data_IF_461145667361
#
_entry.id   IF_461145667361
#
_cell.length_a   1.000
_cell.length_b   1.000
_cell.length_c   1.000
_cell.angle_alpha   90.00
_cell.angle_beta   90.00
_cell.angle_gamma   90.00
#
_symmetry.space_group_name_H-M   'P 1'
#
loop_
_entity.id
_entity.type
_entity.pdbx_description
1 polymer ?
#
# COMPACT_ATOMS: atom_id res chain seq x y z
N UNK A 1 0.76 -31.65 34.10
CA UNK A 1 0.17 -30.36 33.38
C UNK A 1 1.59 -29.42 33.03
N UNK A 2 0.87 -28.93 31.53
CA UNK A 2 2.47 -28.46 30.50
C UNK A 2 2.39 -27.07 31.22
N UNK A 3 3.55 -26.43 32.15
CA UNK A 3 3.43 -25.26 32.52
C UNK A 3 3.79 -24.19 31.28
N UNK A 4 2.71 -23.32 32.28
CA UNK A 4 2.57 -21.90 31.07
C UNK A 4 3.75 -20.98 31.64
N UNK A 5 4.43 -20.67 30.49
CA UNK A 5 5.27 -19.70 30.56
C UNK A 5 4.36 -18.17 30.37
N UNK A 6 4.66 -17.54 30.85
CA UNK A 6 4.33 -15.80 30.54
C UNK A 6 5.70 -15.24 30.47
N UNK A 7 5.29 -14.37 29.23
CA UNK A 7 6.28 -13.50 28.84
C UNK A 7 5.65 -12.16 28.45
N UNK A 8 6.18 -11.42 29.61
CA UNK A 8 5.91 -9.61 29.87
C UNK A 8 7.10 -8.84 28.93
N UNK A 9 6.23 -8.54 28.21
CA UNK A 9 7.19 -7.70 26.58
C UNK A 9 7.41 -6.21 27.17
N UNK A 10 8.12 -5.66 27.67
CA UNK A 10 8.12 -3.92 27.67
C UNK A 10 9.30 -3.11 26.45
N UNK A 11 9.87 -4.10 26.07
CA UNK A 11 10.79 -2.84 25.19
C UNK A 11 10.90 -3.90 23.81
N UNK A 12 11.61 -3.07 22.86
CA UNK A 12 12.11 -4.00 21.23
C UNK A 12 12.86 -4.80 21.80
N UNK A 13 14.16 -4.56 23.27
CA UNK A 13 15.39 -5.40 23.65
C UNK A 13 14.40 -7.20 23.69
N UNK A 14 13.71 -6.88 24.93
CA UNK A 14 12.99 -8.20 25.36
C UNK A 14 12.04 -8.58 24.53
N UNK A 15 11.32 -8.13 23.55
CA UNK A 15 11.30 -8.34 21.95
C UNK A 15 12.03 -9.58 21.50
N UNK A 16 12.92 -8.92 21.05
CA UNK A 16 14.35 -9.34 19.77
C UNK A 16 14.67 -10.48 21.01
N UNK A 17 15.34 -10.53 22.68
CA UNK A 17 15.63 -11.82 23.26
C UNK A 17 14.80 -12.70 23.35
N UNK A 18 13.46 -12.71 23.53
CA UNK A 18 12.47 -14.07 23.17
C UNK A 18 12.33 -14.24 21.83
N UNK A 19 12.35 -13.82 21.12
CA UNK A 19 12.16 -13.94 19.54
C UNK A 19 13.36 -15.25 19.67
N UNK A 20 14.73 -14.34 19.53
CA UNK A 20 16.22 -15.42 19.53
C UNK A 20 15.86 -16.78 20.44
N UNK A 21 15.41 -16.29 21.40
CA UNK A 21 15.00 -18.27 22.45
C UNK A 21 13.85 -18.59 22.11
N UNK A 22 12.89 -18.74 21.10
CA UNK A 22 12.16 -19.25 20.03
C UNK A 22 12.64 -19.79 19.41
N UNK A 23 13.49 -19.07 18.30
CA UNK A 23 14.61 -19.80 17.29
C UNK A 23 15.13 -20.67 18.01
N UNK A 24 16.26 -20.34 19.14
CA UNK A 24 16.58 -21.79 19.92
C UNK A 24 15.87 -22.67 20.46
N UNK A 25 14.78 -23.12 20.13
CA UNK A 25 13.67 -24.09 20.59
C UNK A 25 13.40 -23.80 22.38
N UNK A 26 13.84 -23.07 22.98
CA UNK A 26 13.07 -22.46 24.05
C UNK A 26 12.05 -22.82 24.59
N UNK A 27 11.15 -22.42 23.84
CA UNK A 27 10.07 -22.62 23.83
C UNK A 27 9.29 -24.05 23.12
N UNK A 28 9.62 -24.70 22.37
CA UNK A 28 9.35 -26.27 22.29
C UNK A 28 8.45 -26.85 23.17
N UNK A 29 7.27 -27.52 22.73
CA UNK A 29 6.42 -28.13 23.44
C UNK A 29 5.88 -27.12 24.68
N UNK A 30 6.04 -25.81 25.06
CA UNK A 30 5.84 -25.26 25.84
C UNK A 30 4.02 -24.35 25.79
N UNK A 31 3.31 -24.34 26.88
CA UNK A 31 2.26 -23.36 26.32
C UNK A 31 2.99 -21.93 26.98
N UNK A 32 2.47 -20.87 25.74
CA UNK A 32 2.91 -19.51 26.20
C UNK A 32 2.07 -19.00 26.27
N UNK A 33 1.75 -17.41 27.03
CA UNK A 33 1.04 -16.59 27.31
C UNK A 33 2.46 -15.41 27.05
N UNK A 34 1.89 -14.25 26.20
CA UNK A 34 2.18 -13.18 25.99
C UNK A 34 1.83 -11.61 26.33
N UNK A 35 2.45 -11.24 26.92
CA UNK A 35 1.48 -9.86 27.47
C UNK A 35 2.48 -8.75 26.80
N UNK A 36 2.11 -8.10 26.45
CA UNK A 36 2.29 -6.60 25.94
C UNK A 36 2.24 -5.72 27.19
N UNK A 37 3.07 -4.49 27.89
CA UNK A 37 3.36 -3.39 28.48
C UNK A 37 4.02 -2.22 28.17
N UNK A 38 3.73 -1.24 28.13
CA UNK A 38 3.97 -0.10 27.23
C UNK A 38 4.99 -0.49 26.16
N UNK A 39 4.55 -1.57 25.20
CA UNK A 39 5.56 -1.63 24.03
C UNK A 39 5.07 -2.95 23.15
N UNK A 40 4.35 -2.73 22.06
CA UNK A 40 4.82 -1.80 21.07
C UNK A 40 3.97 -0.47 20.68
N UNK A 41 4.44 0.72 20.59
CA UNK A 41 3.91 1.92 20.16
C UNK A 41 4.85 2.51 18.83
N UNK A 42 3.55 3.35 18.38
CA UNK A 42 3.74 3.84 17.20
C UNK A 42 3.74 5.46 17.66
N UNK A 43 4.49 6.07 17.13
CA UNK A 43 4.91 7.56 17.11
C UNK A 43 5.42 8.36 15.65
N UNK A 44 4.35 9.12 15.68
CA UNK A 44 4.55 10.34 14.65
C UNK A 44 4.49 11.62 15.04
N UNK A 45 5.48 12.41 14.34
CA UNK A 45 5.48 13.64 14.39
C UNK A 45 5.52 14.59 13.32
N UNK A 46 5.19 15.33 12.92
CA UNK A 46 4.95 16.38 12.02
C UNK A 46 4.95 17.37 12.11
N UNK A 47 6.04 18.19 11.58
CA UNK A 47 6.16 19.93 12.01
C UNK A 47 6.14 20.26 10.32
N UNK A 48 5.64 21.41 10.40
CA UNK A 48 5.57 22.34 9.18
C UNK A 48 4.62 23.42 9.83
N UNK A 49 4.07 24.10 8.72
CA UNK A 49 3.09 25.13 8.86
C UNK A 49 1.72 24.58 8.89
N UNK A 50 1.22 23.91 8.30
CA UNK A 50 0.07 22.93 8.27
C UNK A 50 -0.80 21.77 9.11
N UNK A 51 0.71 21.79 10.14
CA UNK A 51 0.66 20.94 10.87
C UNK A 51 0.48 21.37 12.61
N UNK A 52 -0.27 22.21 12.50
CA UNK A 52 -0.35 22.63 13.88
C UNK A 52 -1.59 22.18 14.48
N UNK A 53 -1.60 21.09 15.33
CA UNK A 53 -3.04 20.68 15.74
C UNK A 53 -4.33 20.14 14.52
N UNK A 54 -3.29 19.66 13.76
CA UNK A 54 -3.92 19.88 12.22
C UNK A 54 -3.63 18.33 11.57
N UNK A 55 -4.20 17.58 11.21
CA UNK A 55 -4.08 15.98 10.22
C UNK A 55 -4.56 16.41 8.89
N UNK A 56 -4.02 16.76 7.68
CA UNK A 56 -4.33 16.78 6.11
C UNK A 56 -4.37 15.43 5.93
N UNK A 57 -5.50 15.52 4.83
CA UNK A 57 -6.55 14.31 4.26
C UNK A 57 -5.53 12.84 4.15
N UNK A 58 -4.47 13.89 3.42
CA UNK A 58 -3.09 12.70 3.01
C UNK A 58 -2.60 11.84 4.20
N UNK A 59 -2.31 12.70 5.36
CA UNK A 59 -2.12 12.10 6.52
C UNK A 59 -3.02 10.99 7.26
N UNK A 60 -4.26 11.33 7.01
CA UNK A 60 -5.60 10.35 8.04
C UNK A 60 -5.33 9.04 7.05
N UNK A 61 -5.34 9.53 5.39
CA UNK A 61 -5.00 8.01 4.81
C UNK A 61 -3.97 7.35 4.72
N UNK A 62 -3.26 7.71 5.53
CA UNK A 62 -1.90 6.72 5.65
C UNK A 62 -2.19 6.44 7.65
N UNK A 63 -2.58 6.83 8.54
CA UNK A 63 -3.54 6.00 9.50
C UNK A 63 -4.69 5.15 9.39
N UNK A 64 -5.76 5.50 7.96
CA UNK A 64 -6.19 4.26 7.77
C UNK A 64 -5.70 2.73 7.20
N UNK A 65 -4.73 3.26 6.41
CA UNK A 65 -4.08 2.15 5.86
C UNK A 65 -3.29 1.49 6.48
N UNK A 66 -2.62 1.85 7.78
CA UNK A 66 -2.20 1.14 8.76
C UNK A 66 -3.06 0.55 9.20
N UNK A 67 -3.93 0.78 10.12
CA UNK A 67 -4.99 0.12 10.41
C UNK A 67 -5.64 -1.00 9.63
N UNK A 68 -5.94 -0.62 8.52
CA UNK A 68 -5.97 -1.75 7.80
C UNK A 68 -4.92 -2.59 7.43
N UNK A 69 -3.65 -2.77 7.55
CA UNK A 69 -2.84 -3.38 7.43
C UNK A 69 -2.97 -4.29 8.75
N UNK A 70 -3.16 -3.80 9.71
CA UNK A 70 -3.20 -4.32 11.16
C UNK A 70 -4.39 -5.31 11.21
N UNK A 71 -5.42 -4.92 10.85
CA UNK A 71 -6.84 -5.27 10.66
C UNK A 71 -6.49 -6.79 9.84
N UNK A 72 -5.70 -6.33 8.73
CA UNK A 72 -5.41 -7.83 7.81
C UNK A 72 -4.28 -8.96 8.27
N UNK A 73 -3.56 -8.56 9.47
CA UNK A 73 -2.54 -9.18 9.83
C UNK A 73 -3.48 -9.97 11.12
N UNK A 74 -4.11 -9.31 11.46
CA UNK A 74 -4.92 -9.82 13.27
C UNK A 74 -6.45 -10.90 11.97
N UNK A 75 -6.61 -10.61 11.15
CA UNK A 75 -7.49 -11.51 10.52
C UNK A 75 -7.02 -13.15 9.84
N UNK A 76 -5.63 -12.48 8.97
CA UNK A 76 -4.80 -13.93 8.59
C UNK A 76 -4.26 -14.67 10.00
N UNK A 77 -3.97 -13.55 11.02
CA UNK A 77 -3.25 -14.94 11.94
C UNK A 77 -4.73 -15.52 12.84
N UNK A 78 -5.35 -14.65 13.54
CA UNK A 78 -6.39 -15.20 14.27
C UNK A 78 -7.15 -16.25 13.64
N UNK A 79 -7.78 -16.31 12.49
CA UNK A 79 -8.63 -16.34 11.61
C UNK A 79 -8.00 -17.44 10.53
N UNK A 80 -7.18 -17.62 9.79
CA UNK A 80 -6.35 -18.01 8.66
C UNK A 80 -7.25 -17.25 7.59
N UNK A 81 -8.28 -15.62 7.80
CA UNK A 81 -8.88 -15.62 6.69
C UNK A 81 -8.38 -13.89 6.41
N UNK A 82 -9.23 -13.20 5.61
CA UNK A 82 -9.28 -11.94 5.36
C UNK A 82 -9.96 -11.39 6.03
N UNK A 83 -9.91 -9.79 6.39
CA UNK A 83 -10.06 -8.62 6.97
C UNK A 83 -12.01 -8.72 7.08
N UNK A 84 -12.69 -8.84 6.31
CA UNK A 84 -14.12 -9.01 6.36
C UNK A 84 -14.55 -10.48 7.07
N UNK A 85 -13.80 -11.29 7.88
CA UNK A 85 -14.28 -12.60 8.85
C UNK A 85 -13.85 -11.93 10.15
N UNK A 86 -13.55 -10.68 10.45
CA UNK A 86 -13.50 -10.18 11.72
C UNK A 86 -15.35 -9.89 12.42
N UNK A 87 -14.99 -10.18 13.34
CA UNK A 87 -16.46 -9.77 14.35
C UNK A 87 -16.18 -7.83 14.83
N UNK A 88 -17.45 -7.81 14.98
CA UNK A 88 -17.23 -6.41 15.16
C UNK A 88 -16.73 -5.73 16.42
N UNK A 89 -16.78 -6.83 17.54
CA UNK A 89 -16.10 -6.63 18.72
C UNK A 89 -14.79 -6.64 18.43
N UNK A 90 -14.02 -7.77 17.83
CA UNK A 90 -12.12 -8.07 17.25
C UNK A 90 -11.77 -6.49 16.63
N UNK A 91 -12.98 -6.20 15.98
CA UNK A 91 -12.73 -4.44 15.35
C UNK A 91 -12.22 -3.40 16.04
N UNK A 92 -13.14 -3.28 16.65
CA UNK A 92 -12.97 -2.24 18.00
C UNK A 92 -12.24 -2.79 18.62
N UNK A 93 -11.71 -3.50 19.25
CA UNK A 93 -11.11 -3.78 20.53
C UNK A 93 -9.10 -3.79 19.83
N UNK A 94 -9.10 -3.66 18.46
CA UNK A 94 -7.83 -3.38 17.77
C UNK A 94 -7.77 -2.37 16.94
N UNK A 95 -8.85 -1.07 16.97
CA UNK A 95 -9.02 0.05 16.92
C UNK A 95 -8.00 0.82 17.34
N UNK A 96 -6.58 1.69 16.38
CA UNK A 96 -6.05 2.58 17.13
C UNK A 96 -6.44 3.73 16.68
N UNK A 97 -6.48 4.69 18.29
CA UNK A 97 -6.98 5.80 18.36
C UNK A 97 -5.21 6.60 18.60
N UNK A 98 -5.38 7.72 18.01
CA UNK A 98 -4.04 8.33 17.93
C UNK A 98 -4.29 9.94 18.68
N UNK A 99 -3.75 9.71 19.70
CA UNK A 99 -3.98 11.21 20.29
C UNK A 99 -3.16 12.62 19.91
N UNK A 100 -4.28 13.26 19.06
CA UNK A 100 -3.42 14.98 19.04
C UNK A 100 -2.75 15.54 20.09
N UNK A 101 -1.10 16.18 20.04
CA UNK A 101 -1.07 17.20 20.63
C UNK A 101 -1.25 18.52 20.49
N UNK A 102 -1.31 19.37 21.51
CA UNK A 102 -1.83 21.04 21.04
C UNK A 102 -0.57 21.51 20.68
N UNK A 103 -0.33 21.93 19.55
CA UNK A 103 0.58 23.18 18.77
C UNK A 103 1.15 22.25 17.91
N UNK A 104 1.35 20.49 17.47
CA UNK A 104 1.89 19.68 16.84
C UNK A 104 1.34 18.70 16.08
N UNK A 105 1.66 17.62 15.07
CA UNK A 105 1.02 16.72 14.84
C UNK A 105 1.56 15.26 15.33
N UNK A 106 1.72 15.49 16.14
CA UNK A 106 2.61 14.32 17.78
C UNK A 106 1.54 13.79 17.84
N UNK A 107 1.55 12.19 17.31
CA UNK A 107 0.77 11.43 17.62
C UNK A 107 1.24 10.45 17.85
N UNK A 108 0.98 10.04 19.10
CA UNK A 108 0.76 8.30 19.47
C UNK A 108 0.14 7.60 19.61
N UNK A 109 0.06 6.26 18.94
CA UNK A 109 -1.24 5.14 19.28
C UNK A 109 -0.25 3.99 20.30
N UNK A 110 -0.72 3.09 21.15
CA UNK A 110 -0.41 2.18 22.00
C UNK A 110 -0.97 0.82 20.66
N UNK A 111 0.07 0.18 20.49
CA UNK A 111 -0.10 -0.88 19.58
C UNK A 111 -0.72 -2.57 20.69
N UNK A 112 0.04 -2.26 21.67
CA UNK A 112 0.14 -3.35 22.63
C UNK A 112 -1.17 -3.94 23.11
N UNK A 113 -2.65 -3.12 23.16
CA UNK A 113 -3.57 -3.64 23.30
C UNK A 113 -4.19 -4.70 22.20
N UNK A 114 -4.30 -3.85 20.54
CA UNK A 114 -4.31 -4.75 19.35
C UNK A 114 -3.72 -6.14 19.37
N UNK A 115 -2.41 -6.30 20.09
CA UNK A 115 -1.55 -6.89 20.20
C UNK A 115 -1.65 -8.32 21.06
N UNK A 116 -1.95 -7.67 22.01
CA UNK A 116 -2.49 -8.34 23.45
C UNK A 116 -3.38 -9.27 22.77
N UNK A 117 -4.55 -8.84 22.20
CA UNK A 117 -6.00 -9.28 21.73
C UNK A 117 -5.23 -10.67 20.15
N UNK A 118 -4.45 -10.26 19.91
CA UNK A 118 -4.33 -11.10 18.95
C UNK A 118 -3.75 -12.43 19.50
N UNK A 119 -2.81 -12.22 20.19
CA UNK A 119 -2.01 -13.45 21.16
C UNK A 119 -3.09 -14.06 21.87
N UNK A 120 -4.22 -13.96 22.50
CA UNK A 120 -4.96 -14.28 23.04
C UNK A 120 -5.88 -14.71 22.20
N UNK A 121 -6.05 -14.41 20.77
CA UNK A 121 -7.03 -15.14 20.00
C UNK A 121 -5.38 -16.51 19.12
N UNK A 122 -4.95 -16.01 19.12
CA UNK A 122 -3.09 -17.13 18.71
C UNK A 122 -2.87 -18.16 19.31
N UNK A 123 -3.75 -18.21 20.80
CA UNK A 123 -2.59 -19.40 21.12
C UNK A 123 -3.79 -20.32 21.52
N UNK A 124 -5.03 -20.67 20.43
CA UNK A 124 -5.49 -21.81 20.81
C UNK A 124 -5.05 -22.48 19.61
N UNK A 125 -4.35 -22.51 18.81
CA UNK A 125 -4.25 -22.46 17.24
C UNK A 125 -2.86 -23.07 17.02
N UNK A 126 -1.59 -21.90 17.61
CA UNK A 126 -0.36 -22.48 17.21
C UNK A 126 0.44 -22.83 18.47
N UNK A 127 1.81 -23.26 18.42
CA UNK A 127 2.65 -24.28 19.27
C UNK A 127 3.41 -22.98 20.38
N UNK A 128 3.97 -22.99 21.40
CA UNK A 128 4.81 -22.02 22.12
C UNK A 128 5.46 -21.31 20.87
N UNK A 129 6.50 -21.90 20.42
CA UNK A 129 7.32 -21.37 19.51
C UNK A 129 6.61 -20.58 18.38
N UNK A 130 5.93 -20.80 17.03
CA UNK A 130 4.96 -20.29 16.69
C UNK A 130 4.37 -19.25 17.05
N UNK A 131 3.58 -19.02 18.51
CA UNK A 131 3.22 -17.77 18.71
C UNK A 131 3.83 -17.00 19.07
N UNK A 132 5.20 -17.43 19.66
CA UNK A 132 5.97 -16.32 19.94
C UNK A 132 6.80 -15.81 18.88
N UNK A 133 7.54 -16.19 17.92
CA UNK A 133 7.69 -15.96 16.43
C UNK A 133 6.39 -14.98 15.99
N UNK A 134 5.44 -15.44 15.71
CA UNK A 134 4.64 -14.48 15.04
C UNK A 134 4.04 -13.31 15.95
N UNK A 135 3.81 -13.19 17.06
CA UNK A 135 2.81 -12.15 17.90
C UNK A 135 4.55 -11.00 18.11
N UNK A 136 6.16 -11.47 18.21
CA UNK A 136 6.74 -11.06 18.70
C UNK A 136 6.69 -10.38 16.99
N UNK A 137 6.87 -11.28 16.39
CA UNK A 137 7.49 -10.89 14.57
C UNK A 137 6.47 -9.75 14.03
N UNK A 138 4.90 -9.72 14.61
CA UNK A 138 3.67 -8.76 14.14
C UNK A 138 4.21 -7.22 14.78
N UNK A 139 4.38 -7.57 16.24
CA UNK A 139 5.16 -6.71 16.79
C UNK A 139 6.57 -5.51 16.66
N UNK A 140 7.26 -6.32 15.87
CA UNK A 140 8.25 -6.26 15.29
C UNK A 140 7.65 -5.15 14.31
N UNK A 141 7.11 -6.24 13.21
CA UNK A 141 6.26 -5.64 11.79
C UNK A 141 5.59 -4.00 11.76
N UNK A 142 4.69 -4.37 13.39
CA UNK A 142 3.91 -3.17 13.26
C UNK A 142 4.75 -1.52 13.80
N UNK A 143 5.60 -1.91 14.72
CA UNK A 143 6.54 -1.14 14.97
C UNK A 143 7.80 -0.48 14.45
N UNK A 144 8.38 -1.23 13.16
CA UNK A 144 9.38 -0.94 12.40
C UNK A 144 8.79 -0.98 10.90
N UNK A 145 9.07 0.50 10.77
CA UNK A 145 8.85 1.76 9.96
C UNK A 145 9.74 1.51 8.90
N UNK A 146 9.71 0.98 7.50
CA UNK A 146 10.57 0.85 6.45
C UNK A 146 11.45 1.67 5.79
N UNK A 147 11.96 2.31 6.67
CA UNK A 147 12.79 4.09 5.91
C UNK A 147 14.13 3.92 6.45
N UNK A 148 14.79 3.10 6.64
CA UNK A 148 15.96 3.49 7.01
C UNK A 148 17.54 2.25 5.72
N UNK A 149 17.40 2.67 4.71
CA UNK A 149 18.85 2.47 4.20
C UNK A 149 19.25 3.55 3.03
N UNK A 150 18.49 4.67 2.95
CA UNK A 150 18.71 5.86 1.91
C UNK A 150 18.64 7.00 2.72
N UNK A 151 18.94 7.01 3.65
CA UNK A 151 18.19 8.20 4.32
C UNK A 151 18.90 8.97 5.77
N UNK A 152 19.76 7.49 6.36
CA UNK A 152 20.42 7.85 7.33
C UNK A 152 22.08 8.24 7.12
N UNK A 153 22.27 9.28 7.61
CA UNK A 153 23.66 9.75 6.80
C UNK A 153 24.62 9.23 8.23
N UNK A 154 24.62 8.83 9.43
CA UNK A 154 25.34 8.36 10.39
C UNK A 154 25.37 6.93 10.61
N UNK A 155 27.29 6.90 10.21
CA UNK A 155 26.93 4.58 10.95
C UNK A 155 26.64 4.46 11.60
N UNK A 156 26.29 4.70 13.07
CA UNK A 156 25.24 4.19 13.87
C UNK A 156 24.32 3.98 13.48
N UNK A 157 23.33 5.19 12.81
CA UNK A 157 22.28 4.83 12.10
C UNK A 157 22.17 3.26 11.18
N UNK A 158 23.00 3.48 10.62
CA UNK A 158 23.17 2.54 9.04
C UNK A 158 23.46 0.96 9.75
N UNK A 159 24.30 0.69 10.80
CA UNK A 159 24.73 -0.27 11.85
C UNK A 159 23.12 -0.89 12.05
N UNK A 160 22.33 0.21 12.83
CA UNK A 160 21.50 -0.14 13.70
C UNK A 160 20.32 -0.80 12.56
N UNK A 161 20.35 -0.19 11.63
CA UNK A 161 19.51 -0.25 10.47
C UNK A 161 19.41 -1.61 9.47
N UNK A 162 20.56 -2.21 9.82
CA UNK A 162 21.21 -3.38 9.23
C UNK A 162 20.88 -4.55 10.17
N UNK A 163 21.00 -4.39 11.23
CA UNK A 163 20.37 -5.22 12.66
C UNK A 163 18.87 -5.17 12.24
N UNK A 164 18.02 -4.57 12.50
CA UNK A 164 16.53 -4.60 11.98
C UNK A 164 16.47 -5.11 10.85
N UNK A 165 17.31 -5.37 9.75
CA UNK A 165 16.70 -5.56 8.51
C UNK A 165 16.98 -7.22 8.55
N UNK A 166 18.02 -7.43 9.60
CA UNK A 166 18.56 -8.63 9.17
C UNK A 166 17.04 -9.63 10.37
N UNK A 167 16.71 -8.92 11.94
CA UNK A 167 15.51 -9.23 11.97
C UNK A 167 14.04 -9.54 11.14
N UNK A 168 14.32 -8.61 10.98
CA UNK A 168 12.58 -8.55 9.42
C UNK A 168 13.19 -9.61 8.67
N UNK A 169 13.99 -9.91 7.99
CA UNK A 169 14.42 -11.14 6.92
C UNK A 169 13.68 -12.27 8.14
N UNK A 170 14.73 -12.73 9.29
CA UNK A 170 14.39 -14.16 9.94
C UNK A 170 12.62 -13.77 10.03
N UNK A 171 12.22 -13.05 10.59
CA UNK A 171 10.28 -12.80 11.27
C UNK A 171 10.10 -13.10 9.94
N UNK A 172 10.35 -13.35 8.51
CA UNK A 172 9.89 -13.17 6.89
C UNK A 172 9.39 -14.91 7.06
N UNK A 173 11.25 -15.11 7.34
CA UNK A 173 11.41 -16.54 7.38
C UNK A 173 10.38 -17.50 7.87
N UNK A 174 10.39 -16.99 9.03
CA UNK A 174 9.52 -18.00 10.28
C UNK A 174 8.42 -18.10 9.57
N UNK A 175 7.38 -16.84 9.42
CA UNK A 175 6.07 -16.76 9.41
C UNK A 175 5.88 -15.94 7.64
N UNK A 176 5.22 -16.81 6.78
CA UNK A 176 4.69 -15.92 6.09
C UNK A 176 3.61 -15.13 5.88
N UNK A 177 2.99 -15.48 7.20
CA UNK A 177 1.52 -14.45 6.87
C UNK A 177 1.91 -13.24 7.71
N UNK A 178 3.18 -13.06 8.01
CA UNK A 178 3.88 -11.43 8.05
C UNK A 178 4.23 -11.10 7.43
N UNK A 179 4.61 -11.65 6.02
CA UNK A 179 4.98 -11.13 4.77
C UNK A 179 3.89 -9.76 4.04
N UNK A 180 2.63 -9.67 4.40
CA UNK A 180 1.82 -9.14 3.71
C UNK A 180 1.75 -7.89 4.50
N UNK A 181 1.98 -8.13 6.07
CA UNK A 181 2.09 -6.98 7.28
C UNK A 181 2.97 -6.13 6.68
N UNK A 182 4.76 -6.51 6.65
CA UNK A 182 5.36 -5.93 6.39
C UNK A 182 5.48 -4.96 4.94
N UNK A 183 4.77 -5.61 4.14
CA UNK A 183 3.87 -4.50 2.83
C UNK A 183 3.46 -3.46 3.08
N UNK A 184 2.43 -3.89 3.69
CA UNK A 184 1.16 -2.87 4.22
C UNK A 184 1.72 -1.80 5.34
N UNK A 185 2.55 -1.83 6.29
CA UNK A 185 3.16 -1.08 7.14
C UNK A 185 4.22 -0.05 5.90
N UNK A 186 4.64 -0.67 4.99
CA UNK A 186 6.00 -0.07 4.13
C UNK A 186 5.34 0.66 3.42
N UNK A 187 3.17 0.68 2.95
CA UNK A 187 2.59 1.07 2.33
C UNK A 187 2.62 2.36 3.27
N UNK A 188 1.42 1.95 4.07
CA UNK A 188 1.31 3.28 5.26
C UNK A 188 2.25 4.65 5.03
N UNK A 189 3.58 4.01 5.60
CA UNK A 189 5.12 4.85 5.42
C UNK A 189 4.82 5.78 4.97
N UNK A 190 5.08 5.20 3.58
CA UNK A 190 4.86 6.01 2.37
C UNK A 190 3.84 6.89 2.04
N UNK A 191 2.54 6.41 2.83
CA UNK A 191 1.33 7.41 2.41
C UNK A 191 1.36 8.30 2.99
N UNK A 192 2.03 8.21 4.44
CA UNK A 192 2.43 9.44 5.35
C UNK A 192 3.52 10.50 4.71
N UNK A 193 4.76 9.66 4.04
CA UNK A 193 5.33 11.06 3.67
C UNK A 193 5.50 11.83 1.96
N UNK A 194 3.36 10.75 1.74
CA UNK A 194 3.10 11.42 0.50
C UNK A 194 2.06 12.49 0.93
N UNK A 195 1.18 11.89 1.81
CA UNK A 195 0.58 13.09 2.15
C UNK A 195 0.96 14.19 3.26
N UNK A 196 2.16 14.14 4.07
CA UNK A 196 2.91 15.40 4.41
C UNK A 196 3.88 15.99 3.36
N UNK A 197 3.92 16.12 2.40
CA UNK A 197 4.41 15.96 1.40
C UNK A 197 5.46 17.68 1.42
N UNK A 198 5.12 18.62 2.21
CA UNK A 198 5.27 20.08 2.31
C UNK A 198 6.00 20.24 4.26
N UNK A 199 5.48 19.05 4.94
CA UNK A 199 6.43 19.32 5.89
C UNK A 199 8.09 19.44 6.36
N UNK A 200 8.31 20.16 7.08
CA UNK A 200 9.60 20.14 7.22
C UNK A 200 9.99 19.10 7.71
N UNK A 201 9.60 18.65 8.64
CA UNK A 201 9.87 17.20 9.02
C UNK A 201 9.21 16.28 9.17
N UNK A 202 9.04 14.79 9.30
CA UNK A 202 8.72 14.05 9.63
C UNK A 202 9.47 12.69 10.66
N UNK A 203 8.75 12.78 11.93
CA UNK A 203 9.45 11.20 12.56
C UNK A 203 8.13 10.46 12.46
N UNK A 204 8.68 8.95 12.22
CA UNK A 204 7.56 8.05 12.15
C UNK A 204 8.27 6.73 13.02
N UNK A 205 8.11 6.67 14.28
CA UNK A 205 9.04 5.46 14.85
C UNK A 205 10.29 6.12 15.21
N UNK A 206 11.67 5.10 14.92
CA UNK A 206 13.05 5.81 15.37
C UNK A 206 13.25 6.39 13.84
N UNK A 207 12.64 6.78 12.67
CA UNK A 207 12.54 7.22 11.77
C UNK A 207 12.77 8.90 11.59
N UNK A 208 13.79 9.56 11.27
CA UNK A 208 13.09 11.09 10.90
C UNK A 208 13.61 11.38 9.54
N UNK A 209 12.81 11.82 9.24
CA UNK A 209 13.32 12.45 7.64
C UNK A 209 12.96 14.01 7.91
N UNK A 210 13.85 14.47 7.04
CA UNK A 210 14.02 15.96 6.71
C UNK A 210 13.25 16.40 5.40
N UNK A 211 13.23 17.87 5.48
CA UNK A 211 12.66 18.26 4.64
C UNK A 211 13.00 17.71 2.74
N UNK A 212 14.01 18.20 2.48
CA UNK A 212 15.03 17.17 1.47
C UNK A 212 15.02 16.02 0.98
N UNK A 213 14.71 14.95 2.29
CA UNK A 213 14.13 14.23 2.03
C UNK A 213 13.34 13.87 1.43
N UNK A 214 11.87 14.25 2.07
CA UNK A 214 10.44 14.29 2.03
C UNK A 214 10.33 14.85 0.50
N UNK A 215 10.80 15.76 -0.35
CA UNK A 215 11.06 16.23 -1.51
C UNK A 215 11.41 15.16 -2.17
N UNK A 216 12.69 14.40 -2.25
CA UNK A 216 13.12 13.24 -3.15
C UNK A 216 12.21 12.24 -2.98
N UNK A 217 11.68 12.23 -2.33
CA UNK A 217 11.06 10.37 -1.88
C UNK A 217 9.65 11.03 -2.71
N UNK A 218 8.93 12.46 -2.33
CA UNK A 218 7.49 12.76 -3.75
C UNK A 218 8.37 13.04 -4.77
N UNK A 219 9.51 13.08 -5.27
CA UNK A 219 10.34 13.76 -6.85
C UNK A 219 9.80 12.34 -7.35
N UNK A 220 10.86 11.00 -6.56
CA UNK A 220 10.89 9.76 -7.11
C UNK A 220 9.74 8.84 -7.71
N UNK A 221 8.52 9.58 -6.45
CA UNK A 221 7.36 9.05 -6.75
C UNK A 221 6.56 9.58 -8.54
N UNK A 222 7.17 11.26 -7.93
CA UNK A 222 6.27 11.83 -9.78
C UNK A 222 7.80 11.95 -10.79
N UNK A 223 8.01 10.82 -11.16
CA UNK A 223 8.78 10.49 -12.75
C UNK A 223 7.22 10.99 -13.35
N UNK A 224 7.56 12.32 -13.89
CA UNK A 224 6.41 12.61 -15.20
C UNK A 224 6.13 11.51 -16.15
N UNK A 225 5.40 10.95 -16.24
CA UNK A 225 4.79 10.30 -17.49
C UNK A 225 4.81 10.80 -18.69
N UNK A 226 5.92 10.97 -19.64
CA UNK A 226 6.32 11.23 -20.59
C UNK A 226 4.90 10.89 -21.78
N UNK A 227 4.08 11.55 -22.20
CA UNK A 227 3.57 10.60 -23.58
C UNK A 227 4.22 11.34 -24.69
N UNK A 228 3.90 9.90 -25.84
CA UNK A 228 4.14 9.81 -27.09
C UNK A 228 3.58 9.49 -28.05
N UNK A 229 3.06 10.06 -29.14
CA UNK A 229 2.45 8.81 -30.04
C UNK A 229 3.06 7.65 -30.48
N UNK A 230 2.79 6.70 -30.78
CA UNK A 230 2.79 5.74 -31.01
C UNK A 230 2.30 4.73 -32.26
N UNK A 231 1.71 5.96 -32.86
CA UNK A 231 0.92 5.63 -34.32
C UNK A 231 1.91 4.41 -35.17
N UNK A 232 0.59 4.11 -35.74
CA UNK A 232 1.32 3.36 -36.80
C UNK A 232 0.61 1.66 -36.86
N UNK A 233 0.99 0.46 -38.07
CA UNK A 233 1.14 -0.73 -38.13
C UNK A 233 0.55 -1.96 -36.54
N UNK A 234 -0.67 -1.71 -36.39
CA UNK A 234 -0.41 -3.17 -35.03
C UNK A 234 -1.26 -4.32 -35.57
N UNK A 235 -0.82 -5.17 -35.09
CA UNK A 235 -1.81 -6.72 -35.15
C UNK A 235 -2.22 -6.67 -33.75
N UNK A 236 -3.87 -6.80 -34.33
CA UNK A 236 -4.67 -7.11 -32.78
C UNK A 236 -4.77 -8.48 -32.56
N UNK A 237 -4.10 -8.71 -31.68
CA UNK A 237 -3.94 -10.27 -30.62
C UNK A 237 -5.18 -10.82 -30.07
N UNK A 238 -5.64 -9.56 -29.23
CA UNK A 238 -6.66 -10.44 -28.63
C UNK A 238 -8.29 -9.26 -28.90
N UNK A 239 -9.48 -9.36 -28.59
CA UNK A 239 -10.60 -8.42 -28.77
C UNK A 239 -11.53 -9.11 -27.70
N UNK A 240 -12.06 -8.27 -26.75
CA UNK A 240 -12.67 -8.68 -25.70
C UNK A 240 -14.23 -7.31 -25.69
N UNK A 241 -15.33 -7.64 -25.76
CA UNK A 241 -15.94 -7.23 -25.57
C UNK A 241 -16.84 -6.80 -23.82
N UNK A 242 -16.98 -5.49 -23.13
CA UNK A 242 -17.47 -5.23 -21.81
C UNK A 242 -18.81 -4.51 -22.15
N UNK A 243 -19.18 -4.31 -21.38
CA UNK A 243 -20.45 -3.28 -21.23
C UNK A 243 -20.04 -1.69 -22.02
N UNK A 244 -19.26 -0.76 -21.40
CA UNK A 244 -19.49 0.44 -21.54
C UNK A 244 -17.59 0.41 -22.50
N UNK A 245 -17.07 -0.39 -23.10
CA UNK A 245 -15.98 -0.42 -23.82
C UNK A 245 -15.84 -1.59 -24.45
N UNK A 246 -14.56 -1.69 -25.32
CA UNK A 246 -13.84 -2.83 -26.38
C UNK A 246 -12.15 -2.96 -25.40
N UNK A 247 -11.87 -4.50 -25.25
CA UNK A 247 -10.74 -4.42 -24.24
C UNK A 247 -9.96 -4.88 -25.67
N UNK A 248 -8.85 -4.12 -26.26
CA UNK A 248 -7.90 -4.49 -27.23
C UNK A 248 -6.36 -4.66 -26.79
N UNK A 249 -6.11 -6.47 -27.47
CA UNK A 249 -4.36 -6.52 -27.11
C UNK A 249 -3.83 -6.06 -28.18
N UNK A 250 -2.88 -4.96 -28.38
CA UNK A 250 -2.12 -4.97 -30.06
C UNK A 250 -0.97 -5.38 -29.51
N UNK A 251 -0.01 -5.53 -30.85
CA UNK A 251 1.30 -5.82 -31.27
C UNK A 251 1.77 -5.24 -32.42
N UNK A 252 3.14 -4.79 -31.93
CA UNK A 252 3.60 -4.28 -32.67
C UNK A 252 5.57 -4.57 -32.59
N UNK A 253 6.13 -4.52 -33.72
CA UNK A 253 7.91 -4.68 -32.89
C UNK A 253 8.12 -3.76 -32.48
N UNK A 254 7.57 -2.46 -32.77
CA UNK A 254 8.35 -1.55 -31.75
C UNK A 254 8.02 -1.35 -30.39
N UNK A 255 7.13 -1.66 -29.67
CA UNK A 255 5.85 -1.58 -28.91
C UNK A 255 5.70 -2.77 -28.17
N UNK A 256 5.99 -3.97 -28.61
CA UNK A 256 5.76 -5.44 -27.80
C UNK A 256 3.94 -5.39 -28.09
N UNK A 257 3.88 -6.19 -26.82
CA UNK A 257 2.00 -6.52 -26.85
C UNK A 257 1.61 -5.16 -25.70
N UNK A 258 0.54 -4.90 -26.18
CA UNK A 258 0.29 -3.34 -25.54
C UNK A 258 -1.82 -3.82 -25.23
N UNK A 259 -1.87 -4.28 -24.05
CA UNK A 259 -3.53 -3.64 -23.76
C UNK A 259 -3.71 -2.63 -23.68
N UNK A 260 -5.12 -2.08 -24.17
CA UNK A 260 -5.64 -0.32 -24.10
C UNK A 260 -7.38 -1.03 -24.41
N UNK A 261 -8.14 -0.11 -23.76
CA UNK A 261 -9.68 -0.42 -23.44
C UNK A 261 -9.84 1.01 -24.59
N UNK A 262 -11.00 0.55 -25.38
CA UNK A 262 -11.08 1.41 -26.31
C UNK A 262 -12.94 1.81 -25.78
N UNK A 263 -13.01 2.80 -25.39
CA UNK A 263 -14.33 3.14 -24.44
C UNK A 263 -15.65 3.54 -26.12
N UNK A 264 -16.53 3.04 -25.51
CA UNK A 264 -18.00 3.46 -26.34
C UNK A 264 -18.08 4.84 -26.13
N UNK A 265 -18.60 5.35 -27.67
CA UNK A 265 -18.42 6.74 -27.52
C UNK A 265 -18.91 7.20 -29.31
N UNK A 266 -19.43 8.99 -29.21
CA UNK A 266 -19.45 9.15 -30.87
C UNK A 266 -18.42 8.70 -31.80
N UNK A 267 -18.61 8.25 -32.97
CA UNK A 267 -17.06 7.92 -33.61
C UNK A 267 -16.53 6.76 -32.71
N UNK A 268 -16.60 5.91 -32.09
CA UNK A 268 -16.04 4.80 -31.59
C UNK A 268 -16.57 3.40 -32.62
N UNK A 269 -17.37 3.53 -33.08
CA UNK A 269 -18.14 2.25 -33.70
C UNK A 269 -16.88 1.98 -35.05
N UNK A 270 -16.97 2.67 -36.04
CA UNK A 270 -16.43 2.99 -37.10
C UNK A 270 -14.69 2.21 -36.83
N UNK A 271 -14.18 2.87 -35.62
CA UNK A 271 -12.80 2.38 -34.91
C UNK A 271 -13.25 0.91 -34.50
N UNK A 272 -13.67 0.62 -34.23
CA UNK A 272 -13.83 -0.84 -33.64
C UNK A 272 -14.17 -1.92 -34.58
N UNK A 273 -15.07 -1.38 -35.94
CA UNK A 273 -15.62 -2.18 -37.23
C UNK A 273 -14.00 -2.75 -38.01
N UNK A 274 -13.31 -1.53 -37.79
CA UNK A 274 -11.93 -1.65 -38.75
C UNK A 274 -11.11 -2.52 -37.36
N UNK A 275 -10.77 -2.19 -36.33
CA UNK A 275 -10.16 -3.40 -35.36
C UNK A 275 -10.83 -4.96 -35.75
N UNK A 276 -11.75 -4.78 -35.40
CA UNK A 276 -12.60 -6.40 -35.50
C UNK A 276 -12.83 -6.93 -37.26
N UNK A 277 -12.52 -6.27 -38.19
CA UNK A 277 -12.06 -6.63 -39.31
C UNK A 277 -10.72 -7.03 -39.44
N UNK A 278 -9.55 -6.74 -39.17
CA UNK A 278 -8.34 -6.42 -39.28
C UNK A 278 -8.15 -7.64 -38.02
N UNK A 279 -8.88 -7.92 -37.22
CA UNK A 279 -8.72 -8.83 -35.98
C UNK A 279 -9.17 -10.39 -37.03
N UNK A 280 -10.46 -10.23 -37.30
CA UNK A 280 -10.60 -11.70 -38.13
C UNK A 280 -9.88 -11.83 -39.07
N UNK A 281 -9.53 -10.95 -40.27
CA UNK A 281 -8.50 -11.14 -41.47
C UNK A 281 -6.72 -11.32 -40.85
N UNK A 282 -6.81 -11.18 -39.55
CA UNK A 282 -5.11 -11.39 -39.67
C UNK A 282 -4.24 -9.84 -40.22
N UNK A 283 -4.89 -9.22 -39.76
CA UNK A 283 -3.66 -8.32 -40.80
C UNK A 283 -3.87 -7.05 -39.94
N UNK A 284 -2.47 -6.22 -40.20
CA UNK A 284 -2.18 -4.97 -39.42
C UNK A 284 -3.19 -4.06 -39.63
N UNK A 285 -4.02 -3.06 -38.51
CA UNK A 285 -5.05 -2.23 -38.74
C UNK A 285 -3.88 -0.55 -38.44
N UNK A 286 -3.54 0.73 -38.95
CA UNK A 286 -3.20 1.54 -38.33
C UNK A 286 -4.20 2.21 -37.53
N UNK A 287 -3.53 2.47 -36.41
CA UNK A 287 -3.82 2.95 -35.24
C UNK A 287 -3.07 4.16 -34.92
N UNK A 288 -3.91 5.03 -34.22
CA UNK A 288 -3.44 6.25 -33.73
C UNK A 288 -3.74 6.51 -32.21
N UNK A 289 -2.56 5.78 -31.73
CA UNK A 289 -2.30 5.24 -30.80
C UNK A 289 -1.54 6.45 -29.75
N UNK A 290 -1.81 6.54 -28.00
CA UNK A 290 -1.44 7.81 -26.90
C UNK A 290 -0.29 6.78 -26.46
N UNK A 291 0.70 6.48 -26.45
CA UNK A 291 1.61 5.85 -25.67
C UNK A 291 1.97 6.85 -23.96
N UNK A 292 2.04 6.27 -23.04
CA UNK A 292 2.30 6.63 -21.76
C UNK A 292 3.41 6.36 -21.33
N UNK A 293 4.66 6.62 -21.03
CA UNK A 293 5.73 6.14 -20.63
C UNK A 293 6.02 6.69 -19.75
N UNK A 294 7.18 5.59 -18.14
CA UNK A 294 7.32 5.47 -17.56
C UNK A 294 8.71 4.47 -17.38
N UNK A 295 10.28 5.49 -16.95
CA UNK A 295 10.93 5.48 -16.80
C UNK A 295 11.51 4.57 -18.38
N UNK A 296 11.09 5.00 -19.34
CA UNK A 296 11.58 4.59 -20.67
C UNK A 296 10.63 3.04 -21.31
N UNK A 297 9.60 2.66 -20.47
CA UNK A 297 9.04 1.27 -20.72
C UNK A 297 7.31 2.21 -20.89
N UNK A 298 6.55 1.38 -21.39
CA UNK A 298 5.38 1.84 -21.95
C UNK A 298 4.57 1.28 -20.53
N UNK A 299 3.67 2.34 -19.86
CA UNK A 299 2.73 1.93 -18.99
C UNK A 299 1.22 1.85 -19.52
N UNK A 300 0.99 2.40 -20.14
CA UNK A 300 -0.39 2.47 -20.53
C UNK A 300 -0.63 2.61 -22.30
N UNK A 301 -1.41 2.19 -23.00
CA UNK A 301 -1.67 3.31 -24.37
C UNK A 301 -3.37 3.07 -24.47
N UNK A 302 -3.42 4.22 -24.56
CA UNK A 302 -4.62 4.58 -25.37
C UNK A 302 -4.57 4.34 -27.17
N UNK A 303 -5.74 4.53 -27.34
CA UNK A 303 -6.59 4.25 -28.77
C UNK A 303 -7.15 5.65 -28.95
N UNK A 304 -6.48 6.61 -29.73
CA UNK A 304 -7.05 7.50 -30.28
C UNK A 304 -7.89 7.61 -31.66
N UNK A 305 -7.69 6.58 -32.16
CA UNK A 305 -8.49 6.45 -33.54
C UNK A 305 -7.88 5.64 -34.53
N UNK A 306 -8.38 5.17 -35.66
CA UNK A 306 -7.33 4.65 -36.97
C UNK A 306 -7.17 6.07 -37.84
N UNK A 307 -6.65 5.54 -38.45
CA UNK A 307 -6.29 6.41 -40.37
C UNK A 307 -7.51 6.23 -41.08
N UNK A 308 -8.71 5.51 -41.14
CA UNK A 308 -9.86 5.17 -41.60
C UNK A 308 -10.83 6.04 -41.17
N UNK A 309 -11.02 6.09 -39.40
CA UNK A 309 -11.90 6.66 -38.41
C UNK A 309 -11.66 7.92 -38.24
N UNK A 310 -10.15 8.65 -38.04
CA UNK A 310 -9.73 9.88 -37.84
C UNK A 310 -9.47 9.34 -36.05
N UNK A 311 -9.22 10.80 -35.51
CA UNK A 311 -9.22 10.81 -34.35
C UNK A 311 -11.11 10.59 -33.38
N UNK A 312 -10.76 10.11 -32.76
CA UNK A 312 -11.90 9.94 -31.62
C UNK A 312 -12.61 11.63 -31.34
N UNK A 313 -13.50 11.66 -31.11
CA UNK A 313 -13.75 13.04 -30.65
C UNK A 313 -14.10 12.93 -29.18
N UNK A 314 -13.69 14.26 -28.05
CA UNK A 314 -14.05 13.26 -26.84
C UNK A 314 -15.61 13.81 -26.59
N UNK A 315 -16.53 13.24 -25.91
CA UNK A 315 -17.75 13.45 -25.65
C UNK A 315 -18.25 14.81 -25.03
N UNK A 316 -18.32 15.79 -26.16
CA UNK A 316 -18.92 16.78 -25.50
C UNK A 316 -20.06 17.15 -23.88
N UNK A 317 -20.09 17.05 -22.60
CA UNK A 317 -20.31 16.84 -21.78
C UNK A 317 -21.73 18.25 -22.58
N UNK A 318 -22.93 17.64 -22.47
CA UNK A 318 -24.45 18.96 -22.90
C UNK A 318 -23.94 19.62 -21.48
N UNK A 319 -23.52 21.01 -21.49
CA UNK A 319 -23.76 21.87 -20.91
C UNK A 319 -25.10 22.32 -20.73
N UNK A 320 -25.66 21.42 -19.37
CA UNK A 320 -26.90 21.25 -18.41
C UNK A 320 -27.61 22.39 -18.94
N UNK A 321 -29.12 22.40 -19.65
CA UNK A 321 -29.90 23.40 -19.64
C UNK A 321 -29.77 24.40 -18.03
N UNK A 322 -29.62 25.39 -18.25
CA UNK A 322 -30.21 26.01 -16.70
C UNK A 322 -31.90 26.33 -17.25
N UNK A 323 -32.36 25.35 -16.44
CA UNK A 323 -33.87 25.57 -16.57
C UNK A 323 -33.65 26.50 -15.17
N UNK A 324 -34.08 27.79 -15.51
CA UNK A 324 -34.55 29.07 -15.27
C UNK A 324 -35.52 29.65 -15.83
N UNK A 325 -36.55 28.45 -15.29
CA UNK A 325 -38.14 28.74 -14.83
C UNK A 325 -38.53 29.02 -13.72
N UNK A 326 -37.73 29.79 -12.92
CA UNK A 326 -38.88 30.06 -11.92
C UNK A 326 -39.87 31.55 -12.08
N UNK A 327 -41.10 31.20 -12.24
CA UNK A 327 -42.63 32.01 -12.37
C UNK A 327 -42.53 33.29 -11.75
N UNK A 328 -42.48 34.20 -12.98
CA UNK A 328 -43.27 35.49 -12.42
C UNK A 328 -45.01 35.08 -13.15
N UNK A 329 -45.68 35.12 -11.89
CA UNK A 329 -47.02 35.64 -11.88
C UNK A 329 -47.56 34.74 -10.51
#
# INVERSE_FOLDING_TARGET
>A
MSEVVELVVRSEEEAAQYFEQALAGVFDNRSVLIKFDGWPKLDIDIEGERYHSSLPTGVLKALIDYQAGINRAYASIAYGKTAKSMTEEDRKEIELVFDVKEGSTDTETELWGALNSLGARAIERMTGKQLVTTILGAAFLASFTYASVHWMDTQAAIQADASKQQMVTQILHQNEHLAQLQVDMGKAAMSLVKGAYDANKITYGDVELSKPQIEAINQRGRETTAVSRIDGPYEIVQLKRFEDKWRVVLYSERTGQIQTDLFRGQNASKCIEEISLAFAKHQPVELLVLGRYKAGAIQSANILGSTQSGLLEPEVAVAGDSDDEESAD
#
